data_IF_775124954703
#
_entry.id   IF_775124954703
#
_cell.length_a   1.000
_cell.length_b   1.000
_cell.length_c   1.000
_cell.angle_alpha   90.00
_cell.angle_beta   90.00
_cell.angle_gamma   90.00
#
_symmetry.space_group_name_H-M   'P 1'
#
loop_
_entity.id
_entity.type
_entity.pdbx_description
1 polymer ?
#
# COMPACT_ATOMS: atom_id res chain seq x y z
N UNK A 1 -45.47 -46.40 -59.98
CA UNK A 1 -45.58 -45.29 -58.39
C UNK A 1 -44.13 -45.38 -58.28
N UNK A 2 -43.33 -44.38 -58.63
CA UNK A 2 -42.05 -44.17 -57.99
C UNK A 2 -41.57 -43.80 -56.78
N UNK A 3 -41.27 -44.04 -55.77
CA UNK A 3 -40.50 -43.82 -54.64
C UNK A 3 -39.90 -42.87 -55.01
N UNK A 4 -39.14 -41.60 -54.35
CA UNK A 4 -38.16 -40.59 -54.55
C UNK A 4 -37.46 -40.85 -53.17
N UNK A 5 -36.08 -41.70 -53.03
CA UNK A 5 -35.53 -41.28 -51.67
C UNK A 5 -35.09 -40.10 -51.53
N UNK A 6 -34.77 -39.51 -50.63
CA UNK A 6 -34.03 -38.37 -50.26
C UNK A 6 -32.82 -38.35 -49.71
N UNK A 7 -31.73 -38.33 -49.82
CA UNK A 7 -30.68 -38.68 -48.93
C UNK A 7 -30.20 -36.88 -48.45
N UNK A 8 -30.58 -37.22 -46.75
CA UNK A 8 -30.07 -35.84 -46.76
C UNK A 8 -29.02 -36.48 -46.16
N UNK A 9 -27.99 -34.93 -46.84
CA UNK A 9 -26.25 -35.01 -46.93
C UNK A 9 -25.69 -34.22 -45.79
N UNK A 10 -25.79 -35.03 -44.65
CA UNK A 10 -25.73 -34.35 -42.88
C UNK A 10 -24.13 -33.46 -43.27
N UNK A 11 -23.99 -32.69 -43.23
CA UNK A 11 -22.78 -31.99 -43.61
C UNK A 11 -21.88 -31.44 -42.08
N UNK A 12 -21.07 -32.59 -41.56
CA UNK A 12 -20.26 -32.48 -40.71
C UNK A 12 -19.19 -31.27 -40.47
N UNK A 13 -19.84 -30.34 -39.44
CA UNK A 13 -18.71 -29.01 -39.39
C UNK A 13 -17.95 -29.19 -38.20
N UNK A 14 -16.56 -29.43 -38.63
CA UNK A 14 -15.77 -30.03 -37.28
C UNK A 14 -15.36 -28.69 -37.35
N UNK A 15 -15.55 -28.44 -35.92
CA UNK A 15 -15.35 -26.80 -35.44
C UNK A 15 -13.82 -26.90 -35.15
N UNK A 16 -12.29 -26.86 -35.80
CA UNK A 16 -11.77 -26.81 -34.85
C UNK A 16 -11.31 -25.83 -33.75
N UNK A 17 -11.67 -26.04 -32.74
CA UNK A 17 -11.23 -24.95 -31.56
C UNK A 17 -9.37 -24.73 -31.88
N UNK A 18 -9.10 -23.55 -32.29
CA UNK A 18 -7.88 -23.53 -32.06
C UNK A 18 -7.83 -22.36 -30.46
N UNK A 19 -7.06 -23.87 -29.83
CA UNK A 19 -7.02 -23.27 -28.23
C UNK A 19 -5.91 -22.08 -28.54
N UNK A 20 -5.76 -20.90 -28.68
CA UNK A 20 -5.03 -19.76 -28.27
C UNK A 20 -4.30 -19.81 -26.88
N UNK A 21 -3.64 -20.62 -26.42
CA UNK A 21 -2.67 -20.16 -25.33
C UNK A 21 -2.41 -19.45 -25.60
N UNK A 22 -2.95 -18.18 -24.75
CA UNK A 22 -2.11 -17.04 -24.79
C UNK A 22 -1.23 -16.77 -23.71
N UNK A 23 0.03 -16.77 -23.84
CA UNK A 23 1.04 -16.56 -22.55
C UNK A 23 0.09 -15.66 -21.79
N UNK A 24 0.19 -16.07 -20.70
CA UNK A 24 0.19 -15.68 -19.26
C UNK A 24 0.84 -14.56 -19.23
N UNK A 25 0.65 -13.26 -19.70
CA UNK A 25 1.63 -11.73 -19.71
C UNK A 25 1.90 -12.23 -18.18
N UNK A 26 3.26 -12.40 -17.92
CA UNK A 26 3.38 -12.28 -16.58
C UNK A 26 3.12 -10.80 -16.26
N UNK A 27 2.79 -10.27 -15.10
CA UNK A 27 2.54 -8.89 -14.85
C UNK A 27 4.21 -9.09 -13.94
N UNK A 28 4.84 -8.08 -14.93
CA UNK A 28 5.74 -7.69 -14.27
C UNK A 28 5.63 -6.58 -12.55
N UNK A 29 5.70 -6.96 -11.80
CA UNK A 29 5.86 -6.57 -10.29
C UNK A 29 6.29 -5.45 -10.87
N UNK A 30 5.68 -4.22 -11.32
CA UNK A 30 6.33 -2.99 -11.15
C UNK A 30 6.85 -2.59 -9.50
N UNK A 31 7.85 -2.90 -9.13
CA UNK A 31 8.36 -2.25 -7.63
C UNK A 31 7.93 -1.08 -7.59
N UNK A 32 7.21 -0.73 -7.11
CA UNK A 32 6.46 1.20 -7.30
C UNK A 32 7.72 1.43 -6.38
N UNK A 33 8.97 2.35 -6.44
CA UNK A 33 9.86 2.77 -5.30
C UNK A 33 8.63 3.85 -4.81
N UNK A 34 9.26 4.47 -3.57
CA UNK A 34 8.14 5.05 -2.92
C UNK A 34 9.25 5.73 -2.00
N UNK A 35 8.68 7.08 -1.69
CA UNK A 35 9.55 7.74 -0.34
C UNK A 35 8.43 8.17 0.39
N UNK A 36 9.39 7.95 1.84
CA UNK A 36 8.98 8.10 2.60
C UNK A 36 9.86 9.11 3.88
N UNK A 37 9.75 10.22 4.22
CA UNK A 37 9.84 11.47 4.71
C UNK A 37 9.84 11.66 6.36
N UNK A 38 10.83 11.78 6.95
CA UNK A 38 10.97 12.02 8.32
C UNK A 38 9.70 13.03 8.68
N UNK A 39 9.19 12.46 9.83
CA UNK A 39 8.08 13.25 10.61
C UNK A 39 8.71 14.50 11.35
N UNK A 40 8.57 15.50 11.35
CA UNK A 40 9.59 16.36 12.08
C UNK A 40 8.76 17.54 13.05
N UNK A 41 7.44 17.14 12.51
CA UNK A 41 6.35 18.04 13.41
C UNK A 41 5.13 17.11 13.59
N UNK A 42 4.13 17.38 14.63
CA UNK A 42 3.19 16.96 15.05
C UNK A 42 2.45 17.09 14.12
N UNK A 43 1.88 16.11 13.23
CA UNK A 43 0.49 16.34 12.58
C UNK A 43 -0.70 16.07 13.07
N UNK A 44 -1.91 16.39 12.66
CA UNK A 44 -2.89 17.03 12.98
C UNK A 44 -3.58 15.65 13.96
N UNK A 45 -3.33 14.83 12.66
CA UNK A 45 -4.30 13.43 12.76
C UNK A 45 -2.62 12.18 12.18
N UNK A 46 -2.09 11.59 12.98
CA UNK A 46 -1.20 10.34 12.20
C UNK A 46 -1.48 8.96 11.63
N UNK A 47 -2.76 9.45 11.39
CA UNK A 47 -3.02 8.52 10.54
C UNK A 47 -2.73 8.77 8.78
N UNK A 48 -2.03 6.98 8.18
CA UNK A 48 -1.49 6.84 7.25
C UNK A 48 -0.53 5.69 7.31
N UNK A 49 0.49 5.76 6.14
CA UNK A 49 1.35 4.53 6.09
C UNK A 49 3.01 5.35 6.26
N UNK A 50 3.85 4.54 7.34
CA UNK A 50 4.99 4.81 7.77
C UNK A 50 5.83 3.58 7.75
N UNK A 51 7.58 3.96 7.53
CA UNK A 51 8.24 2.76 8.49
C UNK A 51 8.73 3.46 10.17
N UNK A 52 8.98 2.58 10.84
CA UNK A 52 9.60 2.91 11.98
C UNK A 52 10.88 2.84 12.07
N UNK A 53 11.40 3.68 12.14
CA UNK A 53 12.92 3.53 12.24
C UNK A 53 13.88 3.76 12.94
N UNK A 54 14.98 3.03 13.09
CA UNK A 54 16.04 3.45 14.34
C UNK A 54 17.38 4.17 13.23
N UNK A 55 17.06 5.65 13.47
CA UNK A 55 18.18 6.18 12.46
C UNK A 55 19.77 6.01 12.58
N UNK A 56 19.63 6.14 14.12
CA UNK A 56 21.51 5.82 14.73
C UNK A 56 21.86 4.59 14.14
N UNK A 57 20.91 3.50 13.75
CA UNK A 57 21.61 2.29 13.13
C UNK A 57 20.91 2.09 12.20
N UNK A 58 20.51 2.61 10.92
CA UNK A 58 19.98 2.93 9.80
C UNK A 58 19.11 2.16 9.24
N UNK A 59 18.06 1.67 10.44
CA UNK A 59 17.21 0.61 10.53
C UNK A 59 15.73 0.62 10.62
N UNK A 60 15.10 -0.39 9.45
CA UNK A 60 13.64 -0.10 10.23
C UNK A 60 13.14 -1.15 10.42
N UNK A 61 12.12 -1.07 11.42
CA UNK A 61 11.11 -2.49 11.63
C UNK A 61 10.54 -3.10 10.71
N UNK A 62 11.06 -4.45 10.56
CA UNK A 62 10.30 -5.61 9.52
C UNK A 62 8.56 -5.28 9.63
N UNK A 63 7.89 -5.25 8.91
CA UNK A 63 6.61 -4.89 9.25
C UNK A 63 6.20 -6.27 8.47
N UNK A 64 6.67 -6.31 7.55
CA UNK A 64 6.24 -7.84 6.87
C UNK A 64 6.48 -9.75 7.54
N UNK A 65 7.31 -9.46 8.94
CA UNK A 65 7.03 -11.23 9.81
C UNK A 65 5.58 -11.16 10.62
N UNK A 66 5.08 -12.46 10.46
CA UNK A 66 4.23 -12.96 10.92
C UNK A 66 4.41 -13.32 12.22
N UNK A 67 5.74 -12.74 12.80
CA UNK A 67 5.98 -13.06 14.54
C UNK A 67 7.32 -11.63 14.44
N UNK A 68 6.22 -10.37 15.10
CA UNK A 68 6.96 -9.37 14.94
C UNK A 68 8.24 -9.41 16.71
N UNK A 69 7.73 -9.86 17.46
CA UNK A 69 8.75 -10.62 18.65
C UNK A 69 9.64 -10.89 18.12
N UNK A 70 10.72 -11.02 17.29
CA UNK A 70 12.05 -11.96 17.31
C UNK A 70 12.73 -11.24 17.31
N UNK A 71 14.24 -11.43 17.25
CA UNK A 71 15.36 -11.26 17.24
C UNK A 71 15.49 -10.50 15.64
N UNK A 72 16.32 -9.62 15.64
CA UNK A 72 16.64 -9.40 13.94
C UNK A 72 15.38 -8.67 13.22
N UNK A 73 14.13 -8.34 13.98
CA UNK A 73 12.89 -7.52 13.00
C UNK A 73 13.29 -6.46 12.63
N UNK A 74 13.72 -6.32 11.67
CA UNK A 74 14.53 -5.39 11.27
C UNK A 74 15.10 -5.60 9.73
N UNK A 75 14.92 -4.20 9.18
CA UNK A 75 16.34 -4.29 7.79
C UNK A 75 16.83 -3.21 7.46
N UNK A 76 18.43 -2.97 6.54
CA UNK A 76 18.57 -2.26 6.77
C UNK A 76 18.37 -1.17 5.51
N UNK A 77 18.49 0.06 5.98
CA UNK A 77 17.58 1.60 4.83
C UNK A 77 18.92 2.31 5.13
N UNK A 78 18.94 3.05 3.83
CA UNK A 78 19.65 4.41 3.24
C UNK A 78 18.63 5.54 3.91
N UNK A 79 19.20 6.46 4.66
CA UNK A 79 18.64 7.72 4.73
C UNK A 79 19.50 8.92 4.19
N UNK A 80 18.76 9.50 3.33
CA UNK A 80 19.13 10.74 2.72
C UNK A 80 18.28 12.06 2.76
N UNK A 81 18.86 13.08 3.31
CA UNK A 81 18.04 14.47 3.47
C UNK A 81 16.37 13.92 4.38
N UNK A 82 16.78 13.62 5.49
CA UNK A 82 15.84 12.96 6.19
C UNK A 82 14.56 12.17 5.38
N UNK A 83 14.85 11.52 4.14
CA UNK A 83 13.78 10.28 3.53
C UNK A 83 14.53 9.18 2.95
N UNK A 84 13.60 8.33 2.92
CA UNK A 84 13.90 6.84 2.82
C UNK A 84 13.27 6.42 1.09
N UNK A 85 13.84 5.82 0.35
CA UNK A 85 13.52 5.84 -0.91
C UNK A 85 13.52 4.04 -1.60
N UNK A 86 12.71 3.62 -2.12
CA UNK A 86 12.76 2.25 -2.37
C UNK A 86 12.02 1.70 -2.44
N UNK A 87 11.51 0.53 -2.28
CA UNK A 87 10.58 -0.44 -2.69
C UNK A 87 10.30 -1.17 -1.16
N UNK A 88 9.80 -0.36 -0.01
CA UNK A 88 10.03 -0.61 1.14
C UNK A 88 8.33 -0.91 1.95
N UNK A 89 7.53 -1.04 0.93
CA UNK A 89 6.14 -1.24 1.70
C UNK A 89 5.46 -2.20 2.00
N UNK A 90 6.27 -3.39 2.01
CA UNK A 90 5.73 -4.65 2.88
C UNK A 90 6.79 -4.85 4.04
N UNK A 91 7.84 -3.69 4.63
CA UNK A 91 8.03 -3.57 6.17
C UNK A 91 7.16 -2.31 6.44
N UNK A 92 6.23 -1.82 5.47
CA UNK A 92 5.55 -0.52 6.38
C UNK A 92 4.60 -1.01 7.40
N UNK A 93 4.05 0.53 8.26
CA UNK A 93 2.70 0.35 9.49
C UNK A 93 1.86 1.28 8.85
N UNK A 94 0.89 0.75 8.95
CA UNK A 94 -0.58 1.36 8.52
C UNK A 94 -0.97 1.81 10.50
N UNK A 95 -0.91 3.12 10.50
CA UNK A 95 -1.71 3.90 11.62
C UNK A 95 -3.02 4.11 11.44
N UNK A 96 -3.86 3.72 11.97
CA UNK A 96 -5.50 3.60 12.39
C UNK A 96 -6.49 4.68 13.13
N UNK A 97 -7.01 5.44 12.77
CA UNK A 97 -7.98 6.03 14.18
C UNK A 97 -8.08 5.07 14.75
N UNK A 98 -8.51 5.49 16.70
CA UNK A 98 -9.15 4.58 17.74
C UNK A 98 -9.26 5.32 18.68
N UNK A 99 -10.40 5.11 19.51
CA UNK A 99 -10.97 5.71 20.69
C UNK A 99 -9.99 5.60 21.25
N UNK A 100 -9.31 7.20 21.70
CA UNK A 100 -8.11 7.37 22.48
C UNK A 100 -6.77 7.46 22.36
N UNK A 101 -6.76 7.14 20.74
CA UNK A 101 -5.56 7.31 20.19
C UNK A 101 -5.71 6.52 19.10
N UNK A 102 -4.34 5.11 18.75
CA UNK A 102 -4.15 4.52 17.37
C UNK A 102 -3.84 3.04 17.45
N UNK A 103 -4.60 2.61 16.49
CA UNK A 103 -3.88 0.72 16.07
C UNK A 103 -2.98 1.07 15.32
N UNK A 104 -2.09 0.46 15.15
CA UNK A 104 -0.74 0.21 14.70
C UNK A 104 -0.88 -1.18 14.04
N UNK A 105 -0.89 -1.03 12.42
CA UNK A 105 -0.87 -2.86 11.81
C UNK A 105 0.24 -2.76 10.74
N UNK A 106 0.84 -3.66 10.84
CA UNK A 106 2.10 -4.22 10.01
C UNK A 106 1.70 -4.56 8.38
N UNK A 107 2.30 -4.62 8.24
CA UNK A 107 2.12 -4.95 6.39
C UNK A 107 1.45 -6.38 6.95
N UNK A 108 2.34 -7.38 7.13
CA UNK A 108 1.77 -8.72 7.55
C UNK A 108 0.15 -8.80 8.13
N UNK A 109 -0.69 -8.12 8.51
CA UNK A 109 -1.72 -7.53 8.83
C UNK A 109 -1.83 -7.96 10.07
N UNK A 110 -0.87 -7.75 11.00
CA UNK A 110 -0.78 -7.83 12.41
C UNK A 110 -0.86 -6.20 13.12
N UNK A 111 -1.71 -6.46 14.23
CA UNK A 111 -2.01 -5.33 15.31
C UNK A 111 -0.76 -5.18 16.04
N UNK A 112 0.22 -4.28 16.29
CA UNK A 112 0.87 -4.06 17.43
C UNK A 112 0.61 -3.52 18.72
N UNK A 113 1.18 -3.99 19.50
CA UNK A 113 1.14 -3.55 21.34
C UNK A 113 1.94 -3.60 22.27
N UNK A 114 2.70 -3.08 23.01
CA UNK A 114 3.18 -3.24 24.44
C UNK A 114 2.15 -4.43 25.50
N UNK A 115 3.21 -4.11 26.88
CA UNK A 115 2.40 -5.07 27.76
C UNK A 115 3.00 -4.50 28.99
N UNK A 116 2.14 -4.21 30.15
CA UNK A 116 2.15 -3.53 31.01
C UNK A 116 3.75 -4.53 31.80
N UNK A 117 3.96 -3.78 32.65
CA UNK A 117 5.40 -4.74 33.29
C UNK A 117 6.04 -5.46 32.78
N UNK A 118 5.81 -5.52 31.42
CA UNK A 118 6.75 -6.62 30.63
C UNK A 118 7.78 -5.72 29.45
N UNK A 119 8.83 -6.52 28.95
CA UNK A 119 9.69 -5.53 27.56
C UNK A 119 9.13 -7.05 26.86
N UNK A 120 8.02 -6.39 26.13
CA UNK A 120 7.35 -7.51 25.36
C UNK A 120 6.86 -6.51 23.56
N UNK A 121 6.87 -6.93 22.76
CA UNK A 121 5.83 -6.42 21.49
C UNK A 121 4.50 -7.57 21.43
N UNK A 122 3.22 -7.41 21.30
CA UNK A 122 2.15 -8.29 21.00
C UNK A 122 2.14 -8.07 19.53
N UNK A 123 1.35 -9.02 19.17
CA UNK A 123 0.78 -9.19 17.37
C UNK A 123 0.00 -9.94 17.79
N UNK A 124 -1.12 -9.51 16.63
CA UNK A 124 -2.23 -10.53 16.79
C UNK A 124 -3.29 -9.57 15.75
N UNK A 125 -4.36 -10.16 15.74
CA UNK A 125 -5.36 -9.85 14.58
C UNK A 125 -6.30 -8.40 14.86
N UNK A 126 -6.61 -7.91 16.72
CA UNK A 126 -7.24 -7.32 17.25
C UNK A 126 -6.76 -6.01 17.27
N UNK A 127 -7.57 -5.16 16.63
CA UNK A 127 -6.53 -3.32 17.37
C UNK A 127 -6.21 -3.59 18.74
N UNK A 128 -5.02 -2.71 18.95
CA UNK A 128 -4.81 -2.62 20.01
C UNK A 128 -4.30 -0.97 19.97
N UNK A 129 -4.49 -0.14 21.58
CA UNK A 129 -4.18 1.27 21.44
C UNK A 129 -2.98 1.70 21.92
N UNK A 130 -2.52 2.52 21.13
CA UNK A 130 -1.39 3.04 21.14
C UNK A 130 -1.24 4.49 21.01
N UNK A 131 -0.38 5.57 21.94
CA UNK A 131 -0.76 6.85 21.69
C UNK A 131 0.45 7.26 21.06
N UNK A 132 0.53 7.96 19.86
CA UNK A 132 1.63 8.90 19.07
C UNK A 132 2.15 10.32 19.49
N UNK A 133 3.03 10.42 20.29
CA UNK A 133 3.36 12.20 20.57
C UNK A 133 4.95 11.82 19.90
N UNK A 134 5.07 13.59 19.47
CA UNK A 134 6.37 13.84 19.16
C UNK A 134 6.85 15.27 20.20
N UNK A 135 7.57 14.99 21.14
CA UNK A 135 7.98 15.97 21.79
C UNK A 135 9.65 16.04 21.55
N UNK A 136 9.84 16.87 21.70
CA UNK A 136 11.84 17.69 21.66
C UNK A 136 11.94 16.85 20.47
N UNK A 137 11.29 17.07 19.19
CA UNK A 137 11.95 16.08 17.78
C UNK A 137 12.10 14.72 18.03
N UNK A 138 11.14 14.17 19.47
CA UNK A 138 11.65 12.51 19.05
C UNK A 138 9.56 12.36 19.53
N UNK A 139 9.75 11.05 18.66
CA UNK A 139 8.78 10.38 18.46
C UNK A 139 8.66 9.54 19.71
N UNK A 140 7.35 9.57 19.95
CA UNK A 140 7.27 8.80 21.18
C UNK A 140 5.76 7.81 21.30
N UNK A 141 6.27 6.54 21.22
CA UNK A 141 4.75 5.44 20.73
C UNK A 141 4.54 4.76 22.05
N UNK A 142 3.91 4.63 22.56
CA UNK A 142 3.39 4.01 23.96
C UNK A 142 2.10 3.15 23.54
N UNK A 143 2.05 2.06 24.36
CA UNK A 143 1.00 0.48 24.69
C UNK A 143 1.07 0.18 26.16
N UNK A 144 0.01 0.59 27.10
CA UNK A 144 -0.13 -0.32 27.96
C UNK A 144 1.23 0.42 29.19
N UNK A 145 1.55 1.36 28.73
CA UNK A 145 2.47 1.86 29.63
C UNK A 145 4.25 1.42 29.56
N UNK A 146 4.04 0.79 28.44
CA UNK A 146 5.96 0.51 27.97
C UNK A 146 5.42 1.36 26.61
N UNK A 147 6.49 1.67 25.77
CA UNK A 147 7.29 2.67 25.09
C UNK A 147 8.24 1.45 23.58
N UNK A 148 7.46 1.88 22.56
CA UNK A 148 8.28 1.13 21.26
C UNK A 148 9.59 2.19 20.92
N UNK A 149 10.47 1.20 21.40
CA UNK A 149 12.10 1.55 20.94
C UNK A 149 12.36 -0.11 20.25
N UNK A 150 13.78 0.51 19.61
CA UNK A 150 15.16 -0.53 18.79
C UNK A 150 15.86 -0.87 20.18
N UNK A 151 16.11 -1.94 20.93
CA UNK A 151 17.61 -2.52 21.05
C UNK A 151 18.52 -2.75 20.54
N UNK A 152 19.73 -1.84 20.52
CA UNK A 152 20.94 -2.41 19.43
C UNK A 152 21.79 -3.13 20.15
N UNK A 153 21.71 -3.79 21.90
CA UNK A 153 22.56 -4.15 22.21
C UNK A 153 22.48 -5.68 21.90
N UNK A 154 23.51 -6.48 21.48
CA UNK A 154 23.56 -7.80 21.05
C UNK A 154 23.71 -8.96 22.13
N UNK A 155 23.79 -8.78 22.95
CA UNK A 155 23.67 -9.52 24.55
C UNK A 155 22.07 -10.14 24.71
N UNK A 156 21.70 -9.00 24.44
CA UNK A 156 19.78 -9.02 24.71
C UNK A 156 19.14 -9.42 23.25
N UNK A 157 19.43 -9.50 22.06
CA UNK A 157 19.80 -10.00 20.30
C UNK A 157 18.88 -8.37 20.26
N UNK A 158 18.99 -7.92 18.96
CA UNK A 158 18.91 -6.32 18.46
C UNK A 158 17.70 -7.14 18.15
N UNK A 159 16.79 -5.58 18.38
CA UNK A 159 15.26 -5.72 17.75
C UNK A 159 14.20 -4.57 18.13
N UNK A 160 13.29 -4.54 17.37
CA UNK A 160 12.38 -3.12 17.73
C UNK A 160 11.11 -4.43 18.38
N UNK A 161 11.20 -3.40 19.91
CA UNK A 161 10.43 -3.93 20.96
C UNK A 161 9.52 -2.49 21.62
N UNK A 162 8.57 -3.02 22.51
CA UNK A 162 7.90 -2.12 23.84
C UNK A 162 8.68 -2.47 24.78
N UNK A 163 9.38 -1.54 25.57
CA UNK A 163 10.21 -1.28 26.27
C UNK A 163 9.47 -0.32 27.99
N UNK A 164 9.21 -1.46 29.13
CA UNK A 164 9.29 -0.54 30.44
C UNK A 164 10.20 0.67 30.66
N UNK A 165 11.04 0.86 29.95
CA UNK A 165 11.99 1.83 30.40
C UNK A 165 12.94 2.56 29.07
N UNK A 166 13.16 4.08 29.24
CA UNK A 166 13.04 4.52 27.85
C UNK A 166 14.50 4.91 27.58
N UNK A 167 15.13 3.93 27.86
CA UNK A 167 16.88 3.38 27.95
C UNK A 167 17.66 2.99 26.44
N UNK A 168 16.39 2.36 25.92
CA UNK A 168 16.85 1.86 24.46
C UNK A 168 17.30 2.81 23.36
N UNK A 169 17.44 2.55 21.98
CA UNK A 169 17.63 3.56 21.03
C UNK A 169 16.02 4.03 20.81
N UNK A 170 15.76 5.25 20.66
CA UNK A 170 14.50 6.07 19.83
C UNK A 170 14.29 5.65 18.59
N UNK A 171 13.38 5.42 18.38
CA UNK A 171 12.24 5.61 16.84
C UNK A 171 12.18 7.02 16.14
N UNK A 172 12.01 7.05 15.26
CA UNK A 172 11.37 8.21 14.49
C UNK A 172 10.26 7.24 13.35
N UNK A 173 9.31 8.54 12.92
CA UNK A 173 8.49 7.68 12.10
C UNK A 173 8.83 8.55 10.69
N UNK A 174 8.61 7.68 9.60
CA UNK A 174 9.09 8.04 8.36
C UNK A 174 7.49 7.96 7.18
N UNK A 175 6.89 9.17 7.21
CA UNK A 175 5.54 9.05 6.59
C UNK A 175 5.91 8.84 4.81
N UNK A 176 5.07 7.77 4.20
CA UNK A 176 4.82 7.95 2.76
C UNK A 176 4.49 8.64 2.11
N UNK A 177 5.45 9.28 1.64
CA UNK A 177 5.04 10.49 0.26
C UNK A 177 3.58 9.94 -0.85
N UNK A 178 2.70 10.07 -0.20
CA UNK A 178 1.39 9.71 -1.45
C UNK A 178 1.54 10.75 -2.58
N UNK A 179 2.17 10.36 -3.46
CA UNK A 179 1.96 11.66 -4.38
C UNK A 179 0.24 11.98 -5.04
N UNK A 180 0.43 13.54 -4.50
CA UNK A 180 -0.95 14.29 -4.23
C UNK A 180 -1.68 13.77 -5.85
N UNK A 181 -3.06 13.08 -5.01
CA UNK A 181 -3.64 12.43 -6.35
C UNK A 181 -3.56 13.60 -7.26
N UNK A 182 -3.08 13.95 -8.35
CA UNK A 182 -3.39 14.19 -9.35
C UNK A 182 -4.49 14.25 -9.63
N UNK A 183 -5.45 15.61 -9.57
CA UNK A 183 -6.71 15.91 -9.70
C UNK A 183 -6.98 15.91 -11.36
N UNK A 184 -7.29 15.38 -12.35
CA UNK A 184 -7.54 14.67 -13.52
C UNK A 184 -8.64 15.84 -13.86
N UNK A 185 -8.28 16.74 -15.07
CA UNK A 185 -9.24 17.65 -15.32
C UNK A 185 -10.08 17.45 -15.82
N UNK A 186 -11.46 17.80 -16.22
CA UNK A 186 -12.58 16.77 -17.09
C UNK A 186 -12.52 16.62 -18.49
N UNK A 187 -12.13 15.78 -19.06
CA UNK A 187 -11.88 15.60 -20.26
C UNK A 187 -13.04 16.80 -21.39
N UNK A 188 -13.04 17.63 -22.70
CA UNK A 188 -13.53 18.01 -23.02
C UNK A 188 -13.83 17.28 -24.27
N UNK A 189 -14.76 17.53 -25.17
CA UNK A 189 -14.85 16.84 -26.72
C UNK A 189 -15.33 17.99 -27.47
N UNK A 190 -15.04 17.84 -28.77
CA UNK A 190 -14.95 18.59 -29.84
C UNK A 190 -16.04 19.25 -30.47
N UNK A 191 -17.22 18.11 -29.73
CA UNK A 191 -19.02 18.65 -29.82
C UNK A 191 -19.49 19.23 -28.60
N UNK A 192 -20.27 20.00 -28.77
CA UNK A 192 -21.01 20.28 -27.33
C UNK A 192 -22.08 19.20 -26.69
N UNK A 193 -21.99 18.98 -25.68
CA UNK A 193 -23.07 18.06 -24.87
C UNK A 193 -24.70 18.47 -25.57
N UNK A 194 -25.23 17.59 -25.63
CA UNK A 194 -26.92 17.36 -26.15
C UNK A 194 -26.71 17.84 -27.46
N UNK A 195 -25.42 17.96 -28.45
CA UNK A 195 -25.56 18.66 -29.64
C UNK A 195 -25.35 17.44 -30.60
N UNK A 196 -26.98 17.33 -31.33
CA UNK A 196 -27.37 16.42 -32.87
C UNK A 196 -25.82 17.07 -33.93
N UNK A 197 -25.74 15.57 -34.47
CA UNK A 197 -24.55 15.42 -34.98
C UNK A 197 -24.78 14.05 -36.13
N UNK A 198 -24.41 14.67 -37.21
CA UNK A 198 -24.14 14.30 -38.56
C UNK A 198 -23.64 12.15 -38.28
N UNK A 199 -24.36 11.85 -39.15
CA UNK A 199 -23.88 10.13 -38.82
C UNK A 199 -22.33 10.18 -39.65
N UNK A 200 -21.15 9.87 -39.11
CA UNK A 200 -19.71 9.52 -39.70
C UNK A 200 -19.08 10.82 -39.19
N UNK A 201 -19.53 12.05 -37.74
CA UNK A 201 -18.79 12.65 -37.66
C UNK A 201 -17.77 11.92 -36.55
N UNK A 202 -16.83 12.92 -36.34
CA UNK A 202 -15.19 11.99 -35.69
C UNK A 202 -15.69 12.39 -34.03
N UNK A 203 -15.93 12.22 -33.18
CA UNK A 203 -15.90 12.73 -31.93
C UNK A 203 -14.44 12.62 -31.11
N UNK A 204 -13.35 13.76 -31.16
CA UNK A 204 -12.52 14.02 -29.97
C UNK A 204 -12.55 14.41 -28.89
N UNK A 205 -11.68 13.53 -28.33
CA UNK A 205 -11.84 14.13 -26.51
C UNK A 205 -10.55 14.42 -26.15
N UNK A 206 -10.43 15.14 -25.16
CA UNK A 206 -9.13 15.93 -24.83
C UNK A 206 -8.41 16.02 -23.45
N UNK A 207 -7.53 15.69 -22.71
CA UNK A 207 -7.77 16.41 -21.47
C UNK A 207 -6.18 16.69 -21.04
N UNK A 208 -6.43 17.75 -20.34
CA UNK A 208 -4.70 18.32 -20.35
C UNK A 208 -4.00 17.77 -19.20
N UNK A 209 -4.39 16.65 -18.72
CA UNK A 209 -3.79 16.30 -17.34
C UNK A 209 -2.94 15.36 -18.22
N UNK A 210 -1.72 15.59 -18.37
CA UNK A 210 -0.86 14.49 -18.63
C UNK A 210 -0.67 13.08 -18.39
N UNK A 211 -0.43 12.02 -18.87
CA UNK A 211 -0.48 10.64 -18.89
C UNK A 211 -2.23 10.43 -18.44
N UNK A 212 -3.38 10.57 -18.76
CA UNK A 212 -4.67 10.51 -18.31
C UNK A 212 -4.85 9.57 -19.50
N UNK A 213 -5.83 8.88 -18.84
CA UNK A 213 -6.35 7.87 -19.59
C UNK A 213 -7.88 8.34 -19.76
N UNK A 214 -8.32 8.76 -21.07
CA UNK A 214 -10.30 8.82 -21.21
C UNK A 214 -10.89 7.64 -21.70
N UNK A 215 -11.77 7.26 -21.02
CA UNK A 215 -12.47 6.15 -21.11
C UNK A 215 -13.93 6.77 -21.32
N UNK A 216 -14.67 6.50 -22.49
CA UNK A 216 -15.98 6.53 -23.22
C UNK A 216 -16.98 5.38 -22.93
N UNK A 217 -17.88 5.57 -23.08
CA UNK A 217 -19.36 4.55 -23.34
C UNK A 217 -20.01 5.04 -24.47
N UNK A 218 -20.62 4.49 -25.62
CA UNK A 218 -21.66 4.57 -26.24
C UNK A 218 -23.01 4.21 -25.74
N UNK A 219 -24.01 4.31 -26.39
CA UNK A 219 -25.33 3.22 -25.89
C UNK A 219 -25.12 1.69 -25.82
N UNK A 220 -25.39 1.33 -25.16
CA UNK A 220 -25.48 -0.11 -25.31
C UNK A 220 -24.37 -1.01 -25.48
N UNK A 221 -23.39 -0.10 -24.98
CA UNK A 221 -21.41 -0.86 -25.02
C UNK A 221 -21.02 -0.51 -23.20
N UNK A 222 -19.67 -1.34 -23.11
CA UNK A 222 -19.13 -1.00 -21.98
C UNK A 222 -18.29 0.06 -22.38
N UNK A 223 -17.34 0.70 -20.92
CA UNK A 223 -16.54 1.36 -21.03
C UNK A 223 -15.42 1.02 -22.49
N UNK A 224 -15.14 2.23 -23.17
CA UNK A 224 -13.66 1.89 -23.70
C UNK A 224 -12.49 2.54 -23.78
#
# INVERSE_FOLDING_TARGET
MKKRTTRCLALLLAVVMVLSVMPAAMAEETTQTQTYTKVTEAPADWSGTYLIVSEGDKLIMDGSLDKLDVEGNKVDVTITDSKITGDYAKYAFTVEPMTGGYAIKSASGKYISGKSGSNKLNSGSTQSLNTIELTSGKVIVTSDGTTLQYNNAAKNGTRFRYYKSQNQQPISLYKIETAAKQQVETPTANVADGAEIEVGTEIKFECKTEGATIYYKTAGTEYQ
#
